data_IF_131230343366
#
_entry.id   IF_131230343366
#
_cell.length_a   1.000
_cell.length_b   1.000
_cell.length_c   1.000
_cell.angle_alpha   90.00
_cell.angle_beta   90.00
_cell.angle_gamma   90.00
#
_symmetry.space_group_name_H-M   'P 1'
#
loop_
_entity.id
_entity.type
_entity.pdbx_description
1 polymer ?
#
# COMPACT_ATOMS: atom_id res chain seq x y z
N UNK A 1 2.79 -51.63 -2.97
CA UNK A 1 3.97 -50.63 -4.12
C UNK A 1 2.71 -49.76 -5.07
N UNK A 2 1.53 -49.91 -4.39
CA UNK A 2 0.66 -48.96 -5.44
C UNK A 2 -0.28 -47.79 -4.22
N UNK A 3 0.35 -47.51 -3.66
CA UNK A 3 0.00 -46.26 -2.80
C UNK A 3 0.69 -44.78 -2.76
N UNK A 4 1.94 -44.89 -3.51
CA UNK A 4 2.67 -43.57 -3.37
C UNK A 4 1.87 -43.02 -4.71
N UNK A 5 1.28 -43.71 -5.89
CA UNK A 5 1.31 -43.35 -7.36
C UNK A 5 0.01 -42.32 -7.11
N UNK A 6 -0.88 -42.34 -6.03
CA UNK A 6 -1.96 -41.72 -6.01
C UNK A 6 -1.91 -40.32 -5.22
N UNK A 7 -1.07 -39.83 -4.25
CA UNK A 7 -1.05 -38.91 -3.90
C UNK A 7 -0.05 -37.59 -4.76
N UNK A 8 0.64 -38.23 -5.60
CA UNK A 8 1.14 -37.46 -6.72
C UNK A 8 0.59 -36.70 -7.63
N UNK A 9 -0.26 -37.33 -7.89
CA UNK A 9 -1.28 -36.66 -9.20
C UNK A 9 -2.04 -35.88 -8.79
N UNK A 10 -2.65 -35.87 -7.26
CA UNK A 10 -3.96 -34.70 -7.02
C UNK A 10 -3.30 -33.59 -6.50
N UNK A 11 -1.64 -33.78 -6.09
CA UNK A 11 -1.13 -32.24 -5.72
C UNK A 11 -0.81 -31.57 -7.38
N UNK A 12 -0.59 -32.22 -8.15
CA UNK A 12 0.00 -31.48 -9.53
C UNK A 12 -1.67 -31.00 -10.04
N UNK A 13 -2.91 -31.71 -10.13
CA UNK A 13 -4.11 -31.35 -10.40
C UNK A 13 -4.52 -29.95 -9.93
N UNK A 14 -4.29 -29.64 -8.31
CA UNK A 14 -4.89 -28.40 -7.31
C UNK A 14 -3.70 -27.44 -7.78
N UNK A 15 -2.41 -27.66 -8.24
CA UNK A 15 -1.65 -26.65 -8.63
C UNK A 15 -1.66 -26.10 -9.67
N UNK A 16 -2.35 -27.22 -10.79
CA UNK A 16 -2.60 -26.89 -12.23
C UNK A 16 -4.12 -25.58 -11.98
N UNK A 17 -4.89 -26.07 -11.47
CA UNK A 17 -6.13 -25.21 -10.96
C UNK A 17 -5.98 -24.42 -10.95
N UNK A 18 -4.87 -23.99 -9.53
CA UNK A 18 -4.94 -22.16 -9.23
C UNK A 18 -4.68 -21.36 -9.97
N UNK A 19 -3.40 -22.46 -10.88
CA UNK A 19 -2.46 -21.47 -11.63
C UNK A 19 -3.60 -21.03 -13.22
N UNK A 20 -4.51 -21.71 -13.28
CA UNK A 20 -5.08 -21.64 -14.50
C UNK A 20 -6.38 -20.27 -14.08
N UNK A 21 -6.97 -20.48 -12.80
CA UNK A 21 -7.60 -19.75 -12.14
C UNK A 21 -6.94 -17.96 -12.24
N UNK A 22 -5.52 -17.73 -11.94
CA UNK A 22 -5.16 -16.39 -11.65
C UNK A 22 -4.93 -16.00 -12.97
N UNK A 23 -4.65 -16.93 -14.32
CA UNK A 23 -4.46 -16.86 -15.61
C UNK A 23 -5.74 -16.19 -16.10
N UNK A 24 -6.92 -16.82 -16.03
CA UNK A 24 -8.00 -16.35 -16.19
C UNK A 24 -8.42 -14.93 -15.79
N UNK A 25 -8.43 -14.52 -14.59
CA UNK A 25 -8.06 -13.23 -13.88
C UNK A 25 -7.93 -11.94 -14.56
N UNK A 26 -6.32 -12.40 -14.95
CA UNK A 26 -5.35 -11.26 -15.33
C UNK A 26 -5.79 -11.60 -16.93
N UNK A 27 -6.19 -12.30 -17.77
CA UNK A 27 -7.00 -12.12 -18.94
C UNK A 27 -8.51 -11.68 -19.20
N UNK A 28 -9.13 -11.55 -18.43
CA UNK A 28 -10.58 -11.03 -18.60
C UNK A 28 -9.62 -8.93 -18.12
N UNK A 29 -9.18 -8.84 -16.88
CA UNK A 29 -8.70 -7.40 -17.06
C UNK A 29 -8.10 -7.06 -18.19
N UNK A 30 -7.73 -7.70 -18.95
CA UNK A 30 -6.60 -7.22 -20.34
C UNK A 30 -7.38 -7.00 -21.22
N UNK A 31 -8.16 -7.92 -21.52
CA UNK A 31 -9.54 -8.04 -22.47
C UNK A 31 -10.07 -6.35 -22.80
N UNK A 32 -10.66 -6.33 -21.26
CA UNK A 32 -11.39 -4.73 -20.87
C UNK A 32 -10.37 -3.77 -21.31
N UNK A 33 -9.34 -3.57 -20.96
CA UNK A 33 -8.53 -2.51 -21.56
C UNK A 33 -8.28 -2.02 -22.96
N UNK A 34 -8.17 -3.68 -23.99
CA UNK A 34 -8.20 -3.60 -25.13
C UNK A 34 -9.14 -3.10 -26.00
N UNK A 35 -10.57 -3.35 -25.23
CA UNK A 35 -11.98 -3.17 -25.43
C UNK A 35 -12.29 -2.01 -25.76
N UNK A 36 -11.53 -1.13 -24.64
CA UNK A 36 -11.80 0.49 -23.90
C UNK A 36 -10.91 1.29 -24.79
N UNK A 37 -9.20 0.61 -25.23
CA UNK A 37 -8.37 1.16 -26.08
C UNK A 37 -9.51 1.36 -27.47
N UNK A 38 -9.86 -0.25 -27.80
CA UNK A 38 -10.64 0.33 -29.24
C UNK A 38 -11.36 1.15 -29.39
N UNK A 39 -12.35 1.24 -28.34
CA UNK A 39 -13.92 2.14 -28.39
C UNK A 39 -13.36 3.70 -28.44
N UNK A 40 -11.88 3.74 -27.72
CA UNK A 40 -11.41 5.01 -27.71
C UNK A 40 -10.74 5.68 -28.94
N UNK A 41 -10.21 4.62 -29.75
CA UNK A 41 -9.72 4.87 -30.83
C UNK A 41 -11.03 4.93 -32.12
N UNK A 42 -12.09 4.43 -31.87
CA UNK A 42 -13.10 4.72 -33.26
C UNK A 42 -13.72 6.03 -32.61
N UNK A 43 -13.63 6.22 -31.25
CA UNK A 43 -13.63 7.99 -30.97
C UNK A 43 -12.85 9.12 -32.00
N UNK A 44 -11.48 8.52 -31.50
CA UNK A 44 -10.67 9.86 -32.50
C UNK A 44 -10.71 9.75 -33.81
N UNK A 45 -11.18 8.44 -34.47
CA UNK A 45 -11.21 8.23 -35.68
C UNK A 45 -12.55 9.15 -36.72
N UNK A 46 -13.66 9.28 -35.44
CA UNK A 46 -14.44 10.68 -35.48
C UNK A 46 -14.08 12.06 -35.14
N UNK A 47 -14.10 12.44 -33.97
CA UNK A 47 -12.99 13.79 -33.99
C UNK A 47 -11.44 13.42 -33.27
N UNK A 48 -10.65 14.15 -34.57
CA UNK A 48 -9.15 13.28 -34.40
C UNK A 48 -8.41 14.46 -33.80
N UNK A 49 -8.81 16.03 -34.02
CA UNK A 49 -8.84 17.10 -33.38
C UNK A 49 -8.69 17.29 -31.54
N UNK A 50 -10.11 16.25 -31.19
CA UNK A 50 -9.87 16.50 -29.82
C UNK A 50 -9.19 15.67 -28.61
N UNK A 51 -8.02 16.94 -28.53
CA UNK A 51 -6.95 16.36 -27.45
C UNK A 51 -7.37 15.14 -26.22
N UNK A 52 -8.82 15.18 -25.62
CA UNK A 52 -8.93 14.74 -24.37
C UNK A 52 -9.57 13.40 -24.65
N UNK A 53 -9.27 12.54 -26.16
CA UNK A 53 -9.60 11.24 -26.48
C UNK A 53 -8.20 10.80 -26.74
N UNK A 54 -6.86 11.88 -27.07
CA UNK A 54 -5.42 11.01 -26.58
C UNK A 54 -4.95 10.99 -25.10
N UNK A 55 -5.24 12.07 -24.55
CA UNK A 55 -5.23 11.90 -23.18
C UNK A 55 -5.82 10.67 -22.90
N UNK A 56 -7.25 10.24 -22.86
CA UNK A 56 -8.09 9.28 -22.59
C UNK A 56 -7.61 7.71 -22.75
N UNK A 57 -6.64 7.95 -24.34
CA UNK A 57 -6.13 6.39 -24.71
C UNK A 57 -4.75 6.45 -24.39
N UNK A 58 -4.02 7.76 -23.80
CA UNK A 58 -2.71 7.71 -23.38
C UNK A 58 -2.97 7.14 -21.89
N UNK A 59 -3.81 7.43 -21.30
CA UNK A 59 -3.78 6.83 -19.82
C UNK A 59 -3.86 5.13 -19.75
N UNK A 60 -5.21 4.93 -20.85
CA UNK A 60 -5.51 3.94 -20.80
C UNK A 60 -4.32 2.76 -21.44
N UNK A 61 -3.60 3.23 -22.58
CA UNK A 61 -1.34 2.71 -22.76
C UNK A 61 -0.79 2.57 -21.54
N UNK A 62 -1.20 3.68 -20.45
CA UNK A 62 0.01 3.74 -19.35
C UNK A 62 -0.66 2.63 -18.14
N UNK A 63 -1.69 2.44 -18.20
CA UNK A 63 -2.46 1.01 -17.10
C UNK A 63 -1.95 -0.13 -18.00
N UNK A 64 -1.98 -0.31 -19.65
CA UNK A 64 -1.76 -1.62 -19.89
C UNK A 64 0.18 -1.60 -20.38
N UNK A 65 0.56 -0.37 -19.29
CA UNK A 65 2.42 -0.80 -19.50
C UNK A 65 3.35 -0.62 -20.80
N UNK A 66 1.61 -0.44 -22.17
CA UNK A 66 2.45 0.20 -23.02
C UNK A 66 3.48 2.04 -23.27
N UNK A 67 3.91 2.20 -22.66
CA UNK A 67 4.56 3.49 -22.29
C UNK A 67 4.81 4.42 -23.35
N UNK A 68 5.31 3.26 -24.63
CA UNK A 68 5.70 4.17 -25.82
C UNK A 68 4.13 5.05 -26.48
N UNK A 69 3.67 4.07 -26.45
CA UNK A 69 1.91 4.11 -26.83
C UNK A 69 1.26 5.24 -26.03
N UNK A 70 1.73 5.27 -25.05
CA UNK A 70 0.76 6.23 -24.39
C UNK A 70 1.49 7.68 -24.09
N UNK A 71 3.01 7.72 -24.06
CA UNK A 71 3.65 9.05 -24.65
C UNK A 71 3.40 9.45 -25.71
N UNK A 72 3.10 8.60 -26.66
CA UNK A 72 2.82 9.62 -28.16
C UNK A 72 1.38 10.05 -28.41
N UNK A 73 0.58 9.40 -27.43
CA UNK A 73 -0.82 9.77 -27.17
C UNK A 73 -0.85 11.25 -26.47
N UNK A 74 0.20 11.36 -25.40
CA UNK A 74 0.30 12.29 -24.86
C UNK A 74 0.54 13.69 -25.59
N UNK A 75 2.00 13.33 -26.47
CA UNK A 75 2.54 14.54 -27.24
C UNK A 75 1.61 14.97 -28.12
N UNK A 76 0.42 13.96 -28.73
CA UNK A 76 -0.54 14.85 -29.57
C UNK A 76 -1.51 15.73 -29.15
N UNK A 77 -1.94 15.05 -27.55
CA UNK A 77 -2.56 15.72 -27.25
C UNK A 77 -1.92 17.00 -27.02
N UNK A 78 -0.67 16.91 -26.58
CA UNK A 78 0.13 18.20 -26.43
C UNK A 78 0.02 19.32 -27.27
N UNK A 79 0.08 18.62 -28.59
CA UNK A 79 0.03 19.53 -29.85
C UNK A 79 -1.27 20.24 -30.11
N UNK A 80 -2.04 19.46 -29.72
CA UNK A 80 -3.54 20.09 -29.85
C UNK A 80 -4.17 21.32 -29.10
N UNK A 81 -3.58 20.36 -28.00
CA UNK A 81 -3.85 21.65 -26.70
C UNK A 81 -2.84 21.92 -25.57
N UNK A 82 -2.06 22.83 -26.08
CA UNK A 82 -0.37 23.20 -25.33
C UNK A 82 -0.99 23.53 -24.17
N UNK A 83 -2.22 24.06 -23.63
CA UNK A 83 -2.41 25.15 -22.79
C UNK A 83 -3.30 23.56 -21.40
N UNK A 84 -3.51 22.41 -21.97
CA UNK A 84 -4.00 21.11 -21.21
C UNK A 84 -3.03 20.89 -20.35
N UNK A 85 -2.62 21.63 -18.90
CA UNK A 85 -1.62 21.34 -17.85
C UNK A 85 -1.78 19.78 -17.57
N UNK A 86 -2.55 18.78 -17.27
CA UNK A 86 -3.07 17.92 -17.09
C UNK A 86 -1.98 16.67 -17.88
N UNK A 87 -2.15 16.92 -18.68
CA UNK A 87 -0.89 15.98 -20.18
C UNK A 87 0.49 15.83 -19.28
N UNK A 88 1.02 16.77 -18.55
CA UNK A 88 2.16 16.89 -17.83
C UNK A 88 1.93 16.28 -16.89
N UNK A 89 1.06 16.02 -16.14
CA UNK A 89 1.21 14.95 -14.48
C UNK A 89 0.44 14.02 -15.44
N UNK A 90 -0.58 13.39 -15.85
CA UNK A 90 -0.40 12.17 -16.95
C UNK A 90 1.48 11.59 -17.72
N UNK A 91 2.28 12.08 -18.01
CA UNK A 91 3.46 12.02 -18.28
C UNK A 91 4.15 11.58 -16.89
N UNK A 92 4.11 12.61 -15.77
CA UNK A 92 4.78 12.23 -14.98
C UNK A 92 5.01 11.33 -14.20
N UNK A 93 3.13 10.72 -14.30
CA UNK A 93 2.98 9.48 -13.44
C UNK A 93 3.53 8.17 -14.59
N UNK A 94 3.52 8.50 -16.06
CA UNK A 94 3.65 7.18 -16.86
C UNK A 94 5.72 7.57 -16.69
N UNK A 95 5.64 8.06 -16.70
CA UNK A 95 7.39 8.32 -16.31
C UNK A 95 7.68 7.66 -14.98
N UNK A 96 7.08 7.90 -14.10
CA UNK A 96 7.25 7.21 -12.45
C UNK A 96 7.18 5.82 -12.52
N UNK A 97 6.26 5.41 -12.85
CA UNK A 97 5.73 4.01 -13.33
C UNK A 97 6.79 3.58 -14.07
N UNK A 98 7.37 4.03 -14.94
CA UNK A 98 8.38 3.17 -16.44
C UNK A 98 10.10 3.62 -15.69
N UNK A 99 9.87 3.88 -14.38
CA UNK A 99 11.09 4.02 -13.50
C UNK A 99 12.42 5.22 -13.77
N UNK A 100 11.55 5.99 -15.15
CA UNK A 100 11.85 7.21 -15.88
C UNK A 100 12.52 8.47 -14.22
N UNK A 101 12.50 8.25 -13.33
CA UNK A 101 12.67 9.27 -12.11
C UNK A 101 13.35 10.25 -12.70
N UNK A 102 14.19 10.67 -12.96
CA UNK A 102 15.12 11.53 -13.52
C UNK A 102 14.00 12.59 -14.49
N UNK A 103 13.52 12.26 -15.35
CA UNK A 103 12.68 12.45 -16.43
C UNK A 103 11.63 13.11 -15.84
N UNK A 104 10.56 12.21 -14.53
CA UNK A 104 9.34 12.35 -14.35
C UNK A 104 9.39 13.39 -13.23
N UNK A 105 10.75 13.61 -12.67
CA UNK A 105 10.81 14.92 -11.50
C UNK A 105 10.49 16.11 -12.65
N UNK A 106 11.48 16.55 -13.38
CA UNK A 106 11.84 17.36 -14.28
C UNK A 106 10.13 17.96 -14.80
N UNK A 107 9.23 16.62 -15.23
CA UNK A 107 8.16 17.04 -15.84
C UNK A 107 7.01 17.84 -14.44
N UNK A 108 7.06 17.20 -13.68
CA UNK A 108 6.03 17.45 -12.41
C UNK A 108 7.00 18.42 -11.89
N UNK A 109 7.92 19.27 -11.72
CA UNK A 109 8.27 20.59 -11.15
C UNK A 109 7.83 21.59 -12.45
N UNK A 110 7.87 21.00 -13.63
CA UNK A 110 7.23 22.06 -14.79
C UNK A 110 5.52 22.27 -14.37
N UNK A 111 5.05 21.26 -13.86
CA UNK A 111 3.73 20.93 -13.55
C UNK A 111 3.29 21.78 -12.41
N UNK A 112 3.50 21.50 -11.15
CA UNK A 112 3.79 21.98 -10.13
C UNK A 112 4.17 23.50 -10.17
N UNK A 113 5.07 23.97 -10.73
CA UNK A 113 5.26 25.37 -11.32
C UNK A 113 4.22 26.25 -11.38
N UNK A 114 3.30 25.68 -12.19
CA UNK A 114 2.09 26.56 -13.21
C UNK A 114 0.68 25.69 -11.88
N UNK A 115 0.56 25.06 -10.88
CA UNK A 115 -0.05 24.08 -10.05
C UNK A 115 0.16 23.65 -8.95
N UNK A 116 0.63 24.91 -7.74
CA UNK A 116 1.80 24.06 -7.13
C UNK A 116 0.71 23.46 -6.03
N UNK A 117 -0.71 23.55 -5.68
CA UNK A 117 -1.47 23.18 -4.65
C UNK A 117 -2.10 21.80 -5.46
N UNK A 118 -1.60 21.29 -6.49
CA UNK A 118 -2.21 19.86 -7.28
C UNK A 118 -1.85 18.86 -6.98
N UNK A 119 -2.76 18.18 -5.39
CA UNK A 119 -2.68 16.97 -4.77
C UNK A 119 -2.25 16.10 -5.40
N UNK A 120 -2.81 15.44 -6.03
CA UNK A 120 -1.95 14.50 -7.12
C UNK A 120 -0.77 14.45 -7.57
N UNK A 121 -0.13 15.54 -8.48
CA UNK A 121 1.03 16.41 -8.53
C UNK A 121 1.71 16.06 -7.43
N UNK A 122 1.65 16.55 -6.26
CA UNK A 122 2.62 16.67 -5.57
C UNK A 122 2.34 14.61 -4.51
N UNK A 123 1.60 14.26 -4.98
CA UNK A 123 1.94 12.91 -4.27
C UNK A 123 2.91 12.26 -5.55
N UNK A 124 2.45 12.75 -6.51
CA UNK A 124 3.63 12.06 -7.68
C UNK A 124 5.02 12.46 -7.75
N UNK A 125 4.88 13.20 -7.52
CA UNK A 125 6.24 14.24 -7.38
C UNK A 125 7.18 13.82 -5.95
N UNK A 126 6.37 13.93 -4.90
CA UNK A 126 6.87 12.97 -3.63
C UNK A 126 7.40 11.47 -3.60
N UNK A 127 6.84 10.89 -4.30
CA UNK A 127 6.98 9.68 -4.76
C UNK A 127 8.14 9.32 -5.63
N UNK A 128 8.21 9.93 -6.67
CA UNK A 128 9.52 10.46 -7.14
C UNK A 128 10.72 10.53 -6.81
N UNK A 129 11.00 11.72 -6.09
CA UNK A 129 11.51 12.19 -5.41
C UNK A 129 12.23 11.34 -3.96
N UNK A 130 11.15 10.50 -3.57
CA UNK A 130 11.92 9.38 -2.83
C UNK A 130 12.61 8.30 -2.88
N UNK A 131 12.18 8.20 -4.69
CA UNK A 131 13.09 7.04 -5.37
C UNK A 131 14.41 7.66 -5.97
N UNK A 132 14.55 8.67 -6.12
CA UNK A 132 15.88 9.65 -6.30
C UNK A 132 16.49 9.80 -4.85
N UNK A 133 16.03 9.14 -3.69
CA UNK A 133 17.31 9.51 -2.29
C UNK A 133 16.83 11.15 -1.96
N UNK A 134 16.23 12.22 -2.70
CA UNK A 134 15.52 13.10 -2.23
C UNK A 134 14.35 13.26 -1.12
N UNK A 135 14.58 13.04 -0.14
CA UNK A 135 13.72 12.37 1.06
C UNK A 135 13.18 13.60 1.71
N UNK A 136 13.86 14.84 1.85
CA UNK A 136 13.40 15.85 2.56
C UNK A 136 12.31 16.67 1.69
N UNK A 137 12.49 16.61 0.48
CA UNK A 137 11.63 17.27 -0.28
C UNK A 137 10.26 16.46 -0.50
N UNK A 138 11.07 15.06 -0.76
CA UNK A 138 9.32 14.40 -0.96
C UNK A 138 8.43 14.57 0.42
N UNK A 139 9.30 14.41 1.44
CA UNK A 139 8.10 14.51 2.93
C UNK A 139 7.70 16.28 2.69
N UNK A 140 8.04 17.07 2.16
CA UNK A 140 7.70 18.22 2.13
C UNK A 140 6.32 18.23 1.31
N UNK A 141 6.42 17.71 0.00
CA UNK A 141 5.70 17.55 -0.79
C UNK A 141 4.45 16.56 -0.29
N UNK A 142 4.69 15.43 0.52
CA UNK A 142 3.78 14.77 1.38
C UNK A 142 2.74 15.45 2.63
N UNK A 143 3.76 16.60 3.20
CA UNK A 143 2.65 17.21 3.98
C UNK A 143 2.28 18.81 3.24
N UNK A 144 2.75 18.98 2.34
CA UNK A 144 1.69 19.86 1.57
C UNK A 144 0.62 19.48 0.81
N UNK A 145 0.32 17.98 0.76
CA UNK A 145 -0.40 17.38 -0.45
C UNK A 145 -1.05 17.01 0.70
N UNK A 146 -1.02 16.68 2.08
CA UNK A 146 -1.42 16.30 3.43
C UNK A 146 -2.70 17.64 3.62
N UNK A 147 -1.95 18.78 3.62
CA UNK A 147 -2.44 19.91 4.18
C UNK A 147 -3.59 20.43 3.53
N UNK A 148 -3.30 20.50 1.95
CA UNK A 148 -4.46 20.71 0.85
C UNK A 148 -5.71 20.06 0.51
N UNK A 149 -5.60 18.51 1.12
CA UNK A 149 -6.61 17.41 1.34
C UNK A 149 -7.74 17.96 2.03
N UNK A 150 -9.11 17.94 1.35
CA UNK A 150 -10.45 17.97 1.89
C UNK A 150 -10.82 16.97 2.30
N UNK A 151 -10.07 15.43 1.75
CA UNK A 151 -10.38 13.63 2.15
C UNK A 151 -9.25 13.98 3.16
N UNK A 152 -8.96 13.36 3.87
CA UNK A 152 -7.71 12.55 4.50
C UNK A 152 -7.79 11.19 4.35
N UNK A 153 -6.24 11.22 3.73
CA UNK A 153 -5.80 9.71 3.21
C UNK A 153 -5.02 8.77 3.93
N UNK A 154 -5.26 7.92 4.48
CA UNK A 154 -4.53 7.10 5.82
C UNK A 154 -3.30 6.68 5.14
N UNK A 155 -3.24 6.40 3.47
CA UNK A 155 -2.45 5.37 3.45
C UNK A 155 -1.01 6.72 3.01
N UNK A 156 -1.39 7.92 2.81
CA UNK A 156 -0.35 9.59 2.76
C UNK A 156 0.08 9.45 3.67
N UNK A 157 -0.41 9.18 5.35
CA UNK A 157 0.03 9.55 6.65
C UNK A 157 1.37 8.68 6.43
N UNK A 158 0.98 7.19 6.30
CA UNK A 158 1.96 6.01 6.40
C UNK A 158 3.18 6.42 4.74
N UNK A 159 3.01 6.51 3.72
CA UNK A 159 4.26 6.70 2.91
C UNK A 159 4.85 8.02 3.50
N UNK A 160 4.25 9.09 3.71
CA UNK A 160 5.13 10.33 4.77
C UNK A 160 5.95 9.68 6.12
N UNK A 161 5.42 8.72 6.62
CA UNK A 161 5.71 8.51 7.87
C UNK A 161 7.22 7.33 7.45
N UNK A 162 7.20 6.63 6.64
CA UNK A 162 8.10 5.39 6.01
C UNK A 162 9.37 6.52 5.52
N UNK A 163 8.67 7.16 4.48
CA UNK A 163 9.96 8.37 3.96
C UNK A 163 10.96 9.16 4.92
N UNK A 164 10.27 9.45 5.86
CA UNK A 164 10.49 10.17 7.18
C UNK A 164 12.01 9.34 8.03
N UNK A 165 10.83 7.93 8.73
CA UNK A 165 11.99 7.04 9.10
C UNK A 165 12.84 6.35 8.39
N UNK A 166 12.76 6.53 7.35
CA UNK A 166 14.12 6.34 6.55
C UNK A 166 15.54 6.38 6.96
N UNK A 167 15.46 7.98 7.87
CA UNK A 167 16.44 8.28 8.88
C UNK A 167 15.95 7.76 9.85
N UNK A 168 16.73 7.06 10.73
CA UNK A 168 16.69 6.50 12.18
C UNK A 168 16.55 7.66 13.09
N UNK A 169 17.11 8.77 12.89
CA UNK A 169 17.14 10.14 13.53
C UNK A 169 15.88 10.82 13.41
N UNK A 170 15.01 10.23 12.47
CA UNK A 170 13.60 10.98 12.22
C UNK A 170 12.78 10.01 12.49
N UNK A 171 12.72 9.64 13.41
CA UNK A 171 11.48 8.84 13.60
C UNK A 171 10.77 9.33 14.82
N UNK A 172 10.97 10.14 15.38
CA UNK A 172 10.24 10.71 16.51
C UNK A 172 9.01 11.90 15.73
N UNK A 173 9.94 12.32 14.28
CA UNK A 173 9.02 13.08 13.29
C UNK A 173 7.82 12.80 12.64
N UNK A 174 8.11 10.94 12.27
CA UNK A 174 7.39 9.87 11.80
C UNK A 174 6.34 10.08 12.79
N UNK A 175 6.63 9.45 14.00
CA UNK A 175 5.64 8.97 14.91
C UNK A 175 4.83 10.53 14.99
N UNK A 176 5.16 11.54 14.99
CA UNK A 176 3.98 12.88 14.93
C UNK A 176 3.20 12.69 14.09
N UNK A 177 4.01 12.60 12.92
CA UNK A 177 2.66 12.54 11.44
C UNK A 177 2.26 11.61 11.73
N UNK A 178 2.46 10.32 12.13
CA UNK A 178 1.27 9.49 12.24
C UNK A 178 -0.05 9.91 12.98
N UNK A 179 0.84 10.87 14.22
CA UNK A 179 -0.45 10.80 15.66
C UNK A 179 -1.49 12.12 15.14
N UNK A 180 -0.73 12.56 14.29
CA UNK A 180 -1.53 13.77 13.27
C UNK A 180 -2.77 12.99 12.32
N UNK A 181 -2.46 12.20 11.92
CA UNK A 181 -3.41 11.66 10.72
C UNK A 181 -4.28 10.46 11.74
N UNK A 182 -3.98 10.06 13.23
CA UNK A 182 -4.97 9.42 14.04
C UNK A 182 -5.61 10.16 14.68
N UNK A 183 -5.37 11.46 14.66
CA UNK A 183 -5.88 12.80 15.22
C UNK A 183 -6.97 13.45 13.95
N UNK A 184 -7.23 13.00 13.24
CA UNK A 184 -7.53 13.62 11.76
C UNK A 184 -8.49 12.54 11.82
N UNK A 185 -8.25 11.46 11.71
CA UNK A 185 -9.15 10.55 10.62
C UNK A 185 -9.50 9.36 11.82
N UNK A 186 -9.20 9.59 13.15
CA UNK A 186 -9.63 8.62 14.13
C UNK A 186 -8.64 7.62 14.29
N UNK A 187 -8.83 6.91 15.73
CA UNK A 187 -7.73 5.40 15.65
C UNK A 187 -7.66 4.31 14.27
N UNK A 188 -7.25 4.14 13.05
CA UNK A 188 -7.20 3.54 12.19
C UNK A 188 -6.27 2.66 12.33
N UNK A 189 -6.50 1.31 12.37
CA UNK A 189 -5.80 0.28 13.01
C UNK A 189 -3.93 0.51 11.98
N UNK A 190 -4.90 0.68 10.48
CA UNK A 190 -3.67 0.70 10.00
C UNK A 190 -2.24 2.07 10.39
N UNK A 191 -2.96 2.62 10.46
CA UNK A 191 -1.89 4.28 11.55
C UNK A 191 -1.12 3.64 12.14
N UNK A 192 -1.92 2.99 13.41
CA UNK A 192 -1.20 2.57 15.08
C UNK A 192 -0.40 1.48 14.59
N UNK A 193 -0.56 -0.12 13.61
CA UNK A 193 0.19 -0.72 13.06
C UNK A 193 1.47 0.03 12.95
N UNK A 194 1.57 0.72 11.72
CA UNK A 194 2.99 1.80 10.97
C UNK A 194 3.50 2.12 12.64
N UNK A 195 2.55 2.86 13.28
CA UNK A 195 3.15 3.54 14.79
C UNK A 195 4.18 2.29 15.30
N UNK A 196 3.38 1.37 15.73
CA UNK A 196 4.08 0.30 16.69
C UNK A 196 5.43 -0.32 15.89
N UNK A 197 4.94 -0.30 14.90
CA UNK A 197 6.19 -1.06 14.21
C UNK A 197 7.99 0.03 14.12
N UNK A 198 7.53 1.33 14.00
CA UNK A 198 8.11 2.23 14.32
C UNK A 198 8.50 2.35 15.95
N UNK A 199 8.12 2.24 16.90
CA UNK A 199 8.27 1.63 18.09
C UNK A 199 9.13 1.15 18.20
N UNK A 200 9.01 -0.54 17.73
CA UNK A 200 9.80 -1.33 17.77
C UNK A 200 10.62 -1.43 17.37
N UNK A 201 11.22 -0.83 16.17
CA UNK A 201 12.50 -0.21 15.47
C UNK A 201 13.40 0.45 16.35
N UNK A 202 12.98 1.70 17.37
CA UNK A 202 13.93 1.69 18.56
C UNK A 202 13.85 1.60 19.80
N UNK A 203 13.05 -0.18 19.68
CA UNK A 203 12.56 -0.71 21.18
C UNK A 203 12.17 0.08 22.02
N UNK A 204 11.60 1.13 21.75
CA UNK A 204 10.42 1.34 22.98
C UNK A 204 9.44 0.84 22.96
N UNK A 205 8.82 -0.21 23.52
CA UNK A 205 8.43 -1.57 23.87
C UNK A 205 7.03 -1.44 24.77
N UNK A 206 7.12 -0.46 25.63
CA UNK A 206 6.50 0.52 26.18
C UNK A 206 5.33 1.30 25.60
N UNK A 207 5.81 2.23 24.96
CA UNK A 207 5.20 3.20 23.57
C UNK A 207 4.49 1.64 22.58
N UNK A 208 5.06 0.73 21.91
CA UNK A 208 4.22 -0.11 20.84
C UNK A 208 3.35 -0.66 21.65
N UNK A 209 3.89 -1.10 23.42
CA UNK A 209 2.66 -2.04 23.95
C UNK A 209 0.98 -0.80 24.18
N UNK A 210 1.23 0.36 24.73
CA UNK A 210 0.21 1.27 24.82
C UNK A 210 -0.43 1.60 23.53
N UNK A 211 0.36 2.09 22.25
CA UNK A 211 -0.17 1.90 20.98
C UNK A 211 -1.39 0.84 20.94
N UNK A 212 -0.71 -0.85 21.18
CA UNK A 212 -1.36 -1.99 20.78
C UNK A 212 -3.10 -2.01 21.71
N UNK A 213 -2.55 -1.69 23.33
CA UNK A 213 -3.79 -1.72 23.92
C UNK A 213 -4.93 -0.51 23.88
N UNK A 214 -4.62 0.55 22.57
CA UNK A 214 -5.56 1.27 22.27
C UNK A 214 -6.14 0.80 20.88
N UNK A 215 -5.58 -0.22 20.38
CA UNK A 215 -6.02 -0.95 19.34
C UNK A 215 -7.27 -2.03 20.14
N UNK A 216 -6.81 -3.27 20.99
CA UNK A 216 -7.24 -3.37 21.73
C UNK A 216 -8.71 -3.93 22.32
N UNK A 217 -8.21 -2.28 23.25
CA UNK A 217 -10.27 -1.46 23.74
C UNK A 217 -11.00 -1.87 22.89
N UNK A 218 -10.68 -1.34 21.71
CA UNK A 218 -11.80 -1.14 20.69
C UNK A 218 -12.33 -2.22 19.82
N UNK A 219 -11.38 -3.18 19.40
CA UNK A 219 -11.67 -4.90 18.98
C UNK A 219 -12.92 -5.72 19.53
N UNK A 220 -13.67 -6.00 18.82
CA UNK A 220 -14.57 -6.96 19.66
C UNK A 220 -13.63 -7.91 19.56
N UNK A 221 -12.42 -8.75 18.20
CA UNK A 221 -12.11 -9.82 18.83
C UNK A 221 -10.28 -9.57 18.87
N UNK A 222 -9.97 -10.38 20.01
CA UNK A 222 -8.39 -9.95 20.98
C UNK A 222 -7.55 -10.80 20.16
N UNK A 223 -7.80 -12.12 20.08
CA UNK A 223 -7.09 -12.96 19.97
C UNK A 223 -5.75 -12.36 19.17
N UNK A 224 -5.66 -11.97 18.26
CA UNK A 224 -4.98 -11.12 17.44
C UNK A 224 -4.03 -10.40 17.98
N UNK A 225 -4.31 -9.25 18.86
CA UNK A 225 -4.05 -8.59 19.60
C UNK A 225 -3.31 -9.32 20.78
N UNK A 226 -3.71 -9.85 21.57
CA UNK A 226 -3.00 -10.88 22.37
C UNK A 226 -2.07 -11.35 22.22
N UNK A 227 -1.91 -11.97 21.11
CA UNK A 227 -0.76 -12.57 20.74
C UNK A 227 0.30 -11.62 20.06
N UNK A 228 0.17 -10.84 19.52
CA UNK A 228 0.75 -9.51 19.47
C UNK A 228 1.37 -9.06 20.42
N UNK A 229 0.30 -8.61 21.65
CA UNK A 229 1.15 -8.11 22.99
C UNK A 229 2.20 -9.17 23.40
N UNK A 230 2.11 -10.51 23.06
CA UNK A 230 3.12 -11.84 23.81
C UNK A 230 4.02 -11.24 23.19
N UNK A 231 4.15 -11.28 21.61
CA UNK A 231 5.50 -10.96 21.14
C UNK A 231 6.33 -9.77 21.33
N UNK A 232 5.94 -8.83 21.64
CA UNK A 232 6.35 -7.66 22.03
C UNK A 232 6.45 -7.92 23.59
N UNK A 233 6.13 -8.37 24.02
CA UNK A 233 7.01 -8.34 25.68
C UNK A 233 7.77 -9.32 25.64
N UNK A 234 7.84 -10.30 25.11
CA UNK A 234 8.96 -11.63 24.29
C UNK A 234 10.14 -10.53 23.87
N UNK A 235 9.93 -10.08 23.07
CA UNK A 235 10.99 -8.48 22.57
C UNK A 235 11.85 -7.75 23.76
N UNK A 236 10.82 -7.02 24.35
CA UNK A 236 11.24 -6.76 26.15
C UNK A 236 11.78 -7.34 26.44
N UNK A 237 11.53 -8.67 26.53
CA UNK A 237 12.46 -9.59 27.67
C UNK A 237 11.86 -9.83 29.03
N UNK A 238 10.56 -9.95 28.77
CA UNK A 238 9.03 -9.23 29.94
C UNK A 238 8.69 -11.02 29.88
N UNK A 239 9.58 -11.79 29.98
CA UNK A 239 8.85 -13.61 29.93
C UNK A 239 7.48 -13.89 30.62
N UNK A 240 7.07 -13.35 31.78
CA UNK A 240 6.14 -13.71 32.78
C UNK A 240 4.99 -13.31 31.91
N UNK A 241 4.65 -11.77 31.67
CA UNK A 241 3.69 -10.89 31.16
C UNK A 241 3.40 -12.01 29.73
N UNK A 242 4.69 -11.65 28.86
CA UNK A 242 4.51 -12.48 27.30
C UNK A 242 3.80 -14.25 27.79
N UNK A 243 4.08 -14.66 28.68
CA UNK A 243 3.04 -16.28 29.00
C UNK A 243 1.96 -15.66 29.27
N UNK A 244 1.43 -15.10 30.66
CA UNK A 244 -0.15 -14.37 30.16
C UNK A 244 -0.79 -13.68 28.99
N UNK A 245 -0.10 -12.97 28.27
CA UNK A 245 -0.57 -12.57 26.98
C UNK A 245 -0.97 -14.00 26.17
N UNK A 246 0.21 -14.41 25.88
CA UNK A 246 -0.12 -15.98 24.91
C UNK A 246 -0.97 -16.89 25.69
N UNK A 247 -1.06 -17.41 26.99
CA UNK A 247 -2.63 -17.84 27.29
C UNK A 247 -3.81 -16.84 27.25
N UNK A 248 -3.94 -16.10 28.00
CA UNK A 248 -5.08 -14.75 27.59
C UNK A 248 -5.49 -14.69 25.51
N UNK A 249 -4.71 -15.00 25.01
CA UNK A 249 -4.79 -15.57 23.53
C UNK A 249 -5.47 -16.57 23.08
N UNK A 250 -4.98 -17.47 23.82
CA UNK A 250 -5.55 -19.41 24.05
C UNK A 250 -6.89 -19.55 24.40
N UNK A 251 -7.12 -18.71 25.51
CA UNK A 251 -8.28 -18.90 25.80
C UNK A 251 -9.95 -17.90 25.38
N UNK A 252 -8.57 -16.90 24.48
CA UNK A 252 -9.98 -16.29 23.49
C UNK A 252 -9.99 -16.87 22.28
N UNK A 253 -8.91 -17.51 21.78
CA UNK A 253 -9.06 -18.42 20.65
C UNK A 253 -10.48 -19.57 20.87
N UNK A 254 -10.20 -19.96 22.10
CA UNK A 254 -11.08 -20.84 22.67
C UNK A 254 -12.61 -20.91 22.67
N UNK A 255 -13.22 -19.40 22.62
CA UNK A 255 -13.83 -18.65 23.20
C UNK A 255 -14.80 -19.04 21.81
N UNK A 256 -13.99 -18.61 21.01
CA UNK A 256 -15.06 -18.75 19.08
C UNK A 256 -15.44 -20.09 18.83
N UNK A 257 -16.39 -19.52 18.22
CA UNK A 257 -16.97 -20.63 17.00
C UNK A 257 -16.41 -21.53 17.02
N UNK A 258 -16.75 -22.90 16.70
CA UNK A 258 -16.02 -24.23 15.89
C UNK A 258 -15.52 -23.44 14.36
N UNK A 259 -16.28 -22.88 13.41
CA UNK A 259 -15.87 -22.84 12.28
C UNK A 259 -15.05 -21.98 12.08
N UNK A 260 -15.57 -20.69 13.11
CA UNK A 260 -14.05 -19.81 13.00
C UNK A 260 -12.38 -20.12 13.72
N UNK A 261 -12.71 -21.03 15.14
CA UNK A 261 -11.17 -21.64 15.12
C UNK A 261 -10.86 -22.25 14.08
N UNK A 262 -11.22 -23.19 12.83
CA UNK A 262 -11.09 -23.90 12.69
C UNK A 262 -10.37 -22.99 10.79
N UNK A 263 -10.22 -21.70 11.26
CA UNK A 263 -10.00 -20.92 10.00
C UNK A 263 -8.43 -20.56 9.99
N UNK A 264 -7.89 -21.10 9.29
CA UNK A 264 -6.19 -20.56 8.57
C UNK A 264 -6.10 -19.74 9.92
N UNK A 265 -6.45 -18.26 9.52
CA UNK A 265 -5.84 -17.20 10.00
C UNK A 265 -5.69 -17.68 11.76
N UNK A 266 -6.77 -18.23 12.80
CA UNK A 266 -6.82 -18.40 14.01
C UNK A 266 -6.11 -19.53 14.17
N UNK A 267 -6.32 -20.91 13.33
CA UNK A 267 -4.98 -22.10 13.10
C UNK A 267 -3.49 -21.57 13.38
N UNK A 268 -3.40 -20.20 12.41
CA UNK A 268 -1.84 -20.09 12.82
C UNK A 268 -1.61 -19.16 13.91
N UNK A 269 -2.51 -18.09 14.27
CA UNK A 269 -2.19 -17.79 15.51
C UNK A 269 -2.28 -18.70 16.78
N UNK A 270 -3.12 -19.60 17.25
CA UNK A 270 -2.73 -20.57 18.02
C UNK A 270 -1.45 -21.20 18.14
N UNK A 271 -1.19 -21.94 16.29
CA UNK A 271 0.35 -22.44 16.65
C UNK A 271 1.49 -21.30 17.22
N UNK A 272 1.24 -20.26 16.64
CA UNK A 272 1.93 -19.23 17.46
C UNK A 272 2.28 -18.82 18.92
N UNK A 273 1.17 -18.90 19.42
CA UNK A 273 0.81 -18.84 20.82
C UNK A 273 1.81 -20.33 22.11
N UNK A 274 1.08 -21.09 21.04
CA UNK A 274 1.57 -22.98 22.00
C UNK A 274 3.01 -22.81 21.60
N UNK A 275 3.70 -22.18 19.91
CA UNK A 275 5.27 -22.28 19.96
C UNK A 275 6.05 -21.13 20.83
N UNK A 276 5.29 -20.22 21.39
CA UNK A 276 6.08 -19.17 22.20
C UNK A 276 5.92 -19.92 23.76
N UNK A 277 5.04 -20.42 23.72
CA UNK A 277 4.77 -20.87 25.50
C UNK A 277 6.05 -22.22 25.19
N UNK A 278 6.22 -23.13 24.26
CA UNK A 278 7.06 -24.14 24.18
C UNK A 278 8.11 -24.25 24.21
N UNK A 279 8.71 -23.17 23.89
CA UNK A 279 10.12 -22.53 23.77
C UNK A 279 10.76 -22.34 24.14
N UNK A 280 11.13 -23.16 25.50
CA UNK A 280 11.99 -22.89 26.77
C UNK A 280 12.80 -23.85 26.89
#
# INVERSE_FOLDING_TARGET
MFVTYFRTKVICLVGIGVCVALLSSFALAHEGLHEQIRAVTAKIKRDPKNASLYLQRGELYRLHREWTRAASDYDHAARLRPDLKIIDLARGKMLFESGRFQRAKFILDRFLSQQPDHYEGLITRARVLNRLGLRSDAIEDFTHALAKSAVADPDLYIERAQVTAADEKRTDEALIGLDEGIKRLGPLVTLQLTAIDLELRRRNYDAALARLDGITSQSERKETWLVRRGEILKLAGRQEEARAAFNAALVAIESLPPARRQSRTVTTLELRARSALGSQ
#
